data_IF_477599131927
#
_entry.id   IF_477599131927
#
_cell.length_a   1.000
_cell.length_b   1.000
_cell.length_c   1.000
_cell.angle_alpha   90.00
_cell.angle_beta   90.00
_cell.angle_gamma   90.00
#
_symmetry.space_group_name_H-M   'P 1'
#
loop_
_entity.id
_entity.type
_entity.pdbx_description
1 polymer ?
#
# COMPACT_ATOMS: atom_id res chain seq x y z
N UNK A 1 20.88 -16.98 -3.68
CA UNK A 1 20.14 -16.18 -3.76
C UNK A 1 19.43 -15.58 -4.72
N UNK A 2 18.14 -15.49 -4.86
CA UNK A 2 17.13 -14.93 -5.77
C UNK A 2 18.03 -13.57 -7.11
N UNK A 3 17.96 -14.23 -8.38
CA UNK A 3 19.05 -13.44 -9.25
C UNK A 3 17.67 -11.88 -9.22
N UNK A 4 18.41 -10.99 -8.80
CA UNK A 4 17.29 -9.60 -9.27
C UNK A 4 17.65 -9.35 -11.37
N UNK A 5 15.85 -9.26 -11.44
CA UNK A 5 15.39 -9.30 -12.68
C UNK A 5 16.15 -7.85 -13.51
N UNK A 6 16.67 -8.27 -14.66
CA UNK A 6 16.90 -7.16 -15.70
C UNK A 6 15.17 -6.34 -15.79
N UNK A 7 15.51 -4.88 -16.06
CA UNK A 7 14.35 -3.90 -16.67
C UNK A 7 13.75 -4.86 -17.72
N UNK A 8 14.58 -5.19 -18.64
CA UNK A 8 13.80 -5.72 -20.07
C UNK A 8 13.07 -6.95 -19.81
N UNK A 9 13.56 -7.64 -18.74
CA UNK A 9 12.74 -9.44 -18.42
C UNK A 9 11.59 -8.66 -17.48
N UNK A 10 11.41 -7.23 -17.15
CA UNK A 10 10.38 -6.86 -16.17
C UNK A 10 9.53 -6.26 -17.14
N UNK A 11 9.67 -5.41 -18.49
CA UNK A 11 9.23 -5.11 -18.90
C UNK A 11 8.72 -5.62 -19.89
N UNK A 12 9.20 -7.35 -19.89
CA UNK A 12 8.19 -8.43 -21.04
C UNK A 12 7.23 -9.12 -20.10
N UNK A 13 7.66 -9.04 -19.16
CA UNK A 13 6.90 -9.58 -17.53
C UNK A 13 5.66 -8.43 -17.54
N UNK A 14 5.43 -7.66 -18.43
CA UNK A 14 4.28 -6.42 -18.12
C UNK A 14 4.35 -5.94 -16.96
N UNK A 15 5.21 -5.72 -15.83
CA UNK A 15 5.29 -5.21 -14.86
C UNK A 15 5.11 -3.44 -14.85
N UNK A 16 5.24 -2.78 -16.03
CA UNK A 16 4.87 -1.27 -16.18
C UNK A 16 3.54 -1.53 -16.46
N UNK A 17 2.68 -2.38 -16.67
CA UNK A 17 1.32 -1.97 -17.28
C UNK A 17 0.00 -2.09 -15.82
N UNK A 18 -1.02 -1.56 -15.90
CA UNK A 18 -1.70 -1.67 -14.83
C UNK A 18 -3.10 -2.48 -15.81
N UNK A 19 -3.28 -3.74 -15.07
CA UNK A 19 -3.66 -4.97 -15.60
C UNK A 19 -3.98 -6.09 -14.17
N UNK A 20 -5.07 -6.93 -14.81
CA UNK A 20 -5.79 -7.63 -13.65
C UNK A 20 -4.27 -8.88 -13.23
N UNK A 21 -3.10 -8.90 -13.79
CA UNK A 21 -2.52 -9.31 -13.17
C UNK A 21 -1.15 -8.69 -12.56
N UNK A 22 -0.85 -7.10 -12.69
CA UNK A 22 -0.33 -5.88 -11.83
C UNK A 22 0.89 -6.78 -11.04
N UNK A 23 2.35 -6.16 -11.54
CA UNK A 23 3.30 -6.65 -10.50
C UNK A 23 4.54 -5.59 -10.03
N UNK A 24 4.15 -5.33 -8.68
CA UNK A 24 5.55 -4.46 -8.72
C UNK A 24 6.40 -4.67 -9.34
N UNK A 25 6.78 -3.66 -9.64
CA UNK A 25 8.44 -3.08 -10.77
C UNK A 25 9.47 -3.86 -9.48
N UNK A 26 9.98 -3.61 -8.12
CA UNK A 26 10.56 -4.09 -7.12
C UNK A 26 9.88 -5.00 -6.33
N UNK A 27 10.38 -6.17 -6.64
CA UNK A 27 9.75 -7.26 -5.28
C UNK A 27 10.64 -7.35 -4.21
N UNK A 28 10.22 -7.90 -3.21
CA UNK A 28 10.89 -7.97 -1.89
C UNK A 28 11.80 -8.82 -1.80
N UNK A 29 12.15 -9.58 -2.86
CA UNK A 29 13.18 -10.99 -3.26
C UNK A 29 14.14 -10.31 -3.73
N UNK A 30 13.80 -9.37 -4.62
CA UNK A 30 14.97 -8.31 -5.20
C UNK A 30 15.88 -7.16 -4.67
N UNK A 31 15.16 -6.76 -3.72
CA UNK A 31 15.73 -5.47 -2.56
C UNK A 31 16.50 -6.17 -1.74
N UNK A 32 17.86 -5.56 -1.84
CA UNK A 32 19.27 -6.12 -1.19
C UNK A 32 19.45 -4.91 -0.58
N UNK A 33 18.87 -4.40 0.55
CA UNK A 33 19.56 -3.13 1.04
C UNK A 33 19.86 -3.46 2.48
N UNK A 34 20.74 -3.00 3.42
CA UNK A 34 21.35 -3.48 4.66
C UNK A 34 20.05 -3.34 5.90
N UNK A 35 19.06 -2.27 5.12
CA UNK A 35 17.79 -2.50 6.04
C UNK A 35 16.77 -3.66 5.99
N UNK A 36 16.27 -4.87 6.90
CA UNK A 36 16.09 -5.97 5.86
C UNK A 36 14.54 -5.82 6.26
N UNK A 37 13.82 -4.35 6.21
CA UNK A 37 12.46 -4.29 6.19
C UNK A 37 11.61 -4.43 5.10
N UNK A 38 11.72 -4.98 4.37
CA UNK A 38 10.60 -5.27 3.14
C UNK A 38 9.68 -6.28 3.76
N UNK A 39 7.84 -6.15 3.19
CA UNK A 39 7.25 -6.59 3.89
C UNK A 39 6.30 -7.40 2.62
N UNK A 40 5.82 -8.52 2.48
CA UNK A 40 5.65 -8.85 1.40
C UNK A 40 3.59 -9.55 2.29
N UNK A 41 2.60 -8.93 1.76
CA UNK A 41 1.26 -9.13 2.38
C UNK A 41 0.12 -9.51 0.98
N UNK A 42 -0.58 -10.36 1.50
CA UNK A 42 -2.03 -10.63 0.58
C UNK A 42 -3.10 -9.67 0.60
N UNK A 43 -3.42 -8.39 -0.24
CA UNK A 43 -4.33 -8.15 -0.32
C UNK A 43 -5.89 -8.77 0.05
N UNK A 44 -6.28 -8.64 0.85
CA UNK A 44 -7.75 -9.08 1.52
C UNK A 44 -8.77 -8.95 0.14
N UNK A 45 -8.66 -7.65 -0.47
CA UNK A 45 -9.66 -7.29 -1.27
C UNK A 45 -9.66 -7.94 -2.66
N UNK A 46 -8.23 -7.99 -3.70
CA UNK A 46 -8.02 -8.44 -4.87
C UNK A 46 -7.39 -10.08 -4.52
N UNK A 47 -6.56 -10.65 -3.39
CA UNK A 47 -5.97 -11.69 -3.02
C UNK A 47 -4.11 -11.63 -3.98
N UNK A 48 -3.97 -10.37 -4.68
CA UNK A 48 -2.48 -10.18 -4.72
C UNK A 48 -1.69 -9.82 -4.06
N UNK A 49 -0.24 -10.92 -3.93
CA UNK A 49 0.42 -10.58 -3.44
C UNK A 49 1.40 -9.46 -3.36
N UNK A 50 1.21 -8.46 -2.51
CA UNK A 50 1.76 -7.37 -2.53
C UNK A 50 3.36 -7.11 -2.17
N UNK A 51 4.29 -6.49 -2.32
CA UNK A 51 5.56 -6.61 -1.81
C UNK A 51 5.72 -4.63 -1.66
N UNK A 52 6.38 -4.50 -0.64
CA UNK A 52 6.79 -2.90 0.38
C UNK A 52 8.18 -3.21 0.15
N UNK A 53 8.67 -2.26 0.38
CA UNK A 53 10.55 -1.79 0.54
C UNK A 53 10.32 -1.15 1.97
N UNK A 54 9.40 -0.80 2.43
CA UNK A 54 9.66 -0.61 4.12
C UNK A 54 8.46 -0.77 4.98
N UNK A 55 8.50 -0.77 6.09
CA UNK A 55 6.88 -0.61 7.11
C UNK A 55 5.96 0.48 6.90
N UNK A 56 6.68 1.42 6.49
CA UNK A 56 6.18 3.01 6.37
C UNK A 56 5.27 3.54 5.31
N UNK A 57 5.36 1.90 4.26
CA UNK A 57 4.70 1.84 2.99
C UNK A 57 3.34 1.07 3.15
N UNK A 58 4.50 -0.01 4.20
CA UNK A 58 2.79 -1.18 4.40
C UNK A 58 2.04 -0.29 5.32
N UNK A 59 2.22 0.10 6.20
CA UNK A 59 1.18 0.90 7.20
C UNK A 59 0.37 1.64 6.17
N UNK A 60 0.96 2.80 5.44
CA UNK A 60 0.17 3.44 4.86
C UNK A 60 -0.50 2.66 3.67
N UNK A 61 -0.23 1.47 2.95
CA UNK A 61 -1.50 0.96 2.36
C UNK A 61 -1.98 0.34 2.99
N UNK A 62 -2.10 -0.37 4.32
CA UNK A 62 -3.33 -0.71 4.87
C UNK A 62 -4.13 0.57 5.49
N UNK A 63 -3.43 1.92 5.90
CA UNK A 63 -4.90 2.99 6.14
C UNK A 63 -5.28 3.28 4.87
N UNK A 64 -4.89 3.27 3.72
CA UNK A 64 -5.70 3.62 2.34
C UNK A 64 -6.42 3.09 1.99
N UNK A 65 -6.26 1.27 1.94
CA UNK A 65 -6.75 0.36 1.97
C UNK A 65 -8.09 -0.32 2.31
N UNK A 66 -8.18 0.37 3.81
CA UNK A 66 -8.97 -0.04 4.29
C UNK A 66 -10.11 1.22 4.02
N UNK A 67 -9.92 2.16 3.18
CA UNK A 67 -11.08 3.03 3.32
C UNK A 67 -11.56 2.51 1.84
N UNK A 68 -13.49 2.94 1.83
CA UNK A 68 -13.99 2.68 0.75
C UNK A 68 -14.12 3.02 -0.49
N UNK A 69 -13.80 4.00 -0.61
CA UNK A 69 -13.64 4.55 -1.82
C UNK A 69 -12.49 4.02 -3.04
N UNK A 70 -11.02 3.25 -2.01
CA UNK A 70 -10.54 2.89 -2.75
C UNK A 70 -10.81 1.43 -3.01
N UNK A 71 -10.42 1.80 -4.70
CA UNK A 71 -10.58 0.21 -5.31
C UNK A 71 -9.04 -0.53 -5.50
N UNK A 72 -8.45 -0.22 -5.98
CA UNK A 72 -6.95 -1.01 -6.01
C UNK A 72 -5.58 0.06 -5.46
N UNK A 73 -4.76 -0.53 -5.33
CA UNK A 73 -3.55 -0.17 -5.05
C UNK A 73 -2.29 -0.44 -5.63
N UNK A 74 -1.34 0.17 -6.48
CA UNK A 74 -0.70 -0.26 -7.27
C UNK A 74 0.58 0.43 -6.54
N UNK A 75 1.57 -0.61 -6.05
CA UNK A 75 2.53 -0.60 -5.32
C UNK A 75 4.16 -0.53 -6.09
N UNK A 76 4.79 0.20 -5.64
CA UNK A 76 6.36 0.24 -6.23
C UNK A 76 6.00 0.38 -7.93
N UNK A 77 5.16 1.46 -8.44
CA UNK A 77 4.73 2.01 -9.71
C UNK A 77 5.72 2.30 -10.51
N UNK A 78 6.33 2.02 -11.70
CA UNK A 78 7.38 2.18 -12.38
C UNK A 78 7.17 3.20 -13.42
N UNK A 79 8.16 4.71 -13.39
CA UNK A 79 7.66 5.90 -14.11
C UNK A 79 8.54 4.88 -15.39
N UNK A 80 7.84 6.42 -16.06
CA UNK A 80 8.76 5.86 -17.70
C UNK A 80 10.22 6.39 -17.50
N UNK A 81 11.16 6.25 -18.05
CA UNK A 81 12.15 7.00 -17.60
C UNK A 81 12.99 8.28 -18.20
N UNK A 82 12.49 7.90 -19.69
CA UNK A 82 12.79 8.80 -20.92
C UNK A 82 11.99 9.95 -19.90
N UNK A 83 10.98 9.75 -19.71
CA UNK A 83 9.88 11.25 -19.15
C UNK A 83 10.95 12.02 -17.61
N UNK A 84 11.15 10.70 -16.87
CA UNK A 84 11.73 11.13 -15.53
C UNK A 84 13.20 11.28 -15.95
N UNK A 85 13.67 11.51 -16.82
CA UNK A 85 15.05 12.09 -17.10
C UNK A 85 14.97 13.20 -18.09
N UNK A 86 13.98 13.14 -19.12
CA UNK A 86 13.71 14.90 -19.24
C UNK A 86 13.28 15.69 -18.44
N UNK A 87 12.63 15.42 -17.26
CA UNK A 87 12.17 16.01 -16.32
C UNK A 87 13.45 16.71 -15.50
N UNK A 88 14.24 15.59 -15.21
CA UNK A 88 15.45 15.93 -13.95
C UNK A 88 16.24 16.56 -15.01
N UNK A 89 16.66 16.77 -16.17
CA UNK A 89 17.58 17.33 -17.00
C UNK A 89 16.95 18.91 -16.97
N UNK A 90 15.54 18.87 -17.12
CA UNK A 90 15.06 20.45 -17.23
C UNK A 90 15.90 21.26 -15.85
N UNK A 91 15.51 20.30 -14.97
CA UNK A 91 15.89 20.70 -13.12
C UNK A 91 17.06 21.05 -12.94
N UNK A 92 17.72 20.37 -14.17
CA UNK A 92 19.66 20.45 -13.97
C UNK A 92 19.74 19.46 -12.50
N UNK A 93 18.96 18.33 -12.74
CA UNK A 93 19.35 17.09 -11.14
C UNK A 93 19.72 16.09 -12.34
N UNK A 94 20.42 15.44 -11.13
CA UNK A 94 21.46 14.05 -11.66
C UNK A 94 20.06 13.25 -12.28
N UNK A 95 20.56 12.57 -13.30
CA UNK A 95 19.14 11.52 -14.57
C UNK A 95 19.37 9.89 -13.41
N UNK A 96 18.51 9.52 -13.71
CA UNK A 96 18.62 7.83 -13.41
C UNK A 96 19.08 6.84 -14.64
N UNK A 97 19.69 6.11 -14.00
CA UNK A 97 20.48 4.84 -14.89
C UNK A 97 19.01 3.78 -14.79
N UNK A 98 19.43 3.17 -16.17
CA UNK A 98 18.70 2.07 -16.56
C UNK A 98 19.03 0.82 -15.31
N UNK A 99 18.58 -0.45 -15.28
CA UNK A 99 18.50 -1.52 -14.48
C UNK A 99 18.53 -1.34 -13.18
N UNK A 100 18.63 -0.45 -12.56
CA UNK A 100 18.73 -0.60 -10.89
C UNK A 100 18.04 0.61 -10.54
N UNK A 101 18.24 1.84 -11.04
CA UNK A 101 17.43 3.07 -10.59
C UNK A 101 16.49 3.76 -11.03
N UNK A 102 15.50 3.52 -11.27
CA UNK A 102 13.99 4.12 -12.27
C UNK A 102 13.12 4.32 -11.00
N UNK A 103 13.16 5.89 -10.95
CA UNK A 103 11.98 6.32 -10.30
C UNK A 103 10.29 5.15 -10.02
N UNK A 104 9.98 5.19 -8.97
CA UNK A 104 8.87 4.55 -8.69
C UNK A 104 8.07 4.92 -7.58
N UNK A 105 6.93 5.21 -8.08
CA UNK A 105 5.88 6.25 -6.63
C UNK A 105 5.58 4.71 -6.18
N UNK A 106 5.87 5.06 -4.64
CA UNK A 106 5.34 4.22 -3.80
C UNK A 106 4.03 3.43 -3.68
N UNK A 107 2.77 4.21 -3.74
CA UNK A 107 1.59 3.61 -4.09
C UNK A 107 0.92 4.55 -4.54
N UNK A 108 0.66 3.75 -5.76
CA UNK A 108 -0.22 4.76 -7.08
C UNK A 108 -1.48 4.08 -6.95
N UNK A 109 -2.74 4.91 -6.04
CA UNK A 109 -4.35 4.59 -5.78
C UNK A 109 -4.98 4.89 -6.70
N UNK A 110 -6.11 3.84 -6.70
CA UNK A 110 -6.92 3.86 -7.90
C UNK A 110 -8.45 4.12 -7.17
N UNK A 111 -9.21 5.14 -7.45
CA UNK A 111 -10.45 5.44 -6.82
C UNK A 111 -11.56 4.15 -7.66
N UNK A 112 -12.89 4.11 -6.56
CA UNK A 112 -13.93 3.43 -7.27
C UNK A 112 -14.20 3.99 -8.43
N UNK A 113 -14.51 5.65 -8.82
CA UNK A 113 -14.74 6.13 -10.06
C UNK A 113 -13.76 6.42 -11.66
N UNK A 114 -12.88 5.58 -10.88
CA UNK A 114 -11.85 5.16 -11.87
C UNK A 114 -10.86 6.12 -11.55
N UNK A 115 -10.65 7.40 -10.66
CA UNK A 115 -9.50 8.51 -10.92
C UNK A 115 -8.13 7.55 -10.10
N UNK A 116 -6.87 7.77 -10.47
CA UNK A 116 -5.72 7.70 -9.98
C UNK A 116 -5.08 9.43 -8.53
N UNK A 117 -4.52 8.54 -7.78
CA UNK A 117 -3.47 9.34 -7.00
C UNK A 117 -2.67 8.72 -6.23
N UNK A 118 -1.10 9.73 -6.77
CA UNK A 118 -0.03 8.79 -6.41
C UNK A 118 0.38 9.61 -5.02
N UNK A 119 1.03 8.22 -4.61
CA UNK A 119 1.28 8.65 -2.99
C UNK A 119 2.95 8.22 -3.01
N UNK A 120 3.91 9.65 -2.46
CA UNK A 120 4.98 9.01 -1.90
C UNK A 120 4.82 8.91 -0.38
N UNK A 121 5.33 7.64 0.06
CA UNK A 121 5.58 7.68 1.72
C UNK A 121 7.03 8.17 2.15
N UNK A 122 6.86 8.91 3.25
CA UNK A 122 8.36 8.52 3.97
C UNK A 122 7.91 9.18 5.33
N UNK A 123 9.09 8.40 6.48
CA UNK A 123 8.61 8.77 7.86
C UNK A 123 8.48 10.13 8.67
N UNK A 124 8.96 11.14 7.78
CA UNK A 124 8.50 12.58 8.56
C UNK A 124 9.12 13.31 7.46
N UNK A 125 8.38 14.86 7.97
CA UNK A 125 9.06 16.25 7.26
C UNK A 125 10.90 16.22 6.85
N UNK A 126 11.61 15.60 8.18
CA UNK A 126 12.63 15.56 8.48
C UNK A 126 13.49 14.83 7.34
N UNK A 127 12.77 13.73 6.48
CA UNK A 127 13.40 13.26 5.64
C UNK A 127 13.28 13.97 4.39
N UNK A 128 12.78 14.76 4.35
CA UNK A 128 13.40 15.48 2.95
C UNK A 128 13.53 17.15 3.64
N UNK A 129 14.24 17.03 4.08
CA UNK A 129 15.50 18.08 4.66
C UNK A 129 16.23 18.35 3.34
N UNK A 130 16.00 19.31 2.60
CA UNK A 130 16.94 19.50 1.41
C UNK A 130 18.43 19.57 1.58
N UNK A 131 18.85 19.86 2.42
CA UNK A 131 20.43 20.10 3.18
C UNK A 131 21.25 18.76 3.79
N UNK A 132 20.27 18.17 4.29
CA UNK A 132 20.92 16.67 4.39
C UNK A 132 20.41 15.22 3.59
N UNK A 133 19.18 15.45 2.74
CA UNK A 133 18.90 15.17 1.97
C UNK A 133 18.64 14.86 0.62
N UNK A 134 19.33 16.03 -0.37
CA UNK A 134 19.06 17.13 -1.38
C UNK A 134 18.93 15.94 -2.36
N UNK A 135 19.40 14.41 -2.57
CA UNK A 135 19.29 13.85 -3.38
C UNK A 135 17.54 13.15 -3.80
N UNK A 136 17.11 12.74 -2.34
CA UNK A 136 15.31 12.08 -1.76
C UNK A 136 14.73 13.45 -1.99
N UNK A 137 14.89 14.95 -1.74
CA UNK A 137 14.08 15.63 -2.16
C UNK A 137 14.02 15.93 -3.96
N UNK A 138 15.54 16.07 -4.52
CA UNK A 138 15.45 16.19 -6.12
C UNK A 138 14.59 14.78 -6.90
N UNK A 139 14.29 14.36 -6.06
CA UNK A 139 13.20 12.66 -6.56
C UNK A 139 12.16 12.91 -6.22
N UNK A 140 11.72 13.53 -5.18
CA UNK A 140 10.11 13.47 -4.68
C UNK A 140 9.96 14.80 -5.78
N UNK A 141 11.18 16.23 -6.20
CA UNK A 141 10.30 17.14 -6.98
C UNK A 141 9.84 16.43 -8.54
N UNK A 142 11.04 15.92 -8.76
CA UNK A 142 10.77 14.76 -10.57
C UNK A 142 9.25 14.06 -10.35
N UNK A 143 9.11 13.45 -8.94
CA UNK A 143 8.36 12.38 -8.99
C UNK A 143 7.10 13.48 -8.93
N UNK A 144 6.48 14.78 -8.50
CA UNK A 144 5.86 15.48 -8.38
C UNK A 144 5.47 16.13 -10.04
N UNK A 145 6.66 16.64 -10.77
CA UNK A 145 6.32 17.01 -12.40
C UNK A 145 5.64 16.20 -12.46
N UNK A 146 6.19 14.32 -12.81
CA UNK A 146 5.98 13.34 -13.51
C UNK A 146 4.22 13.17 -13.69
N UNK A 147 3.48 13.25 -12.41
CA UNK A 147 2.32 13.39 -11.93
C UNK A 147 1.49 14.47 -12.50
N UNK A 148 1.89 15.47 -12.31
CA UNK A 148 1.56 16.58 -12.63
C UNK A 148 1.15 16.74 -14.28
N UNK A 149 2.36 16.28 -15.08
CA UNK A 149 2.19 16.37 -16.56
C UNK A 149 1.02 15.47 -16.88
N UNK A 150 0.82 14.06 -16.04
CA UNK A 150 0.04 13.08 -16.64
C UNK A 150 -1.60 13.47 -15.88
N UNK A 151 -1.88 14.80 -14.69
CA UNK A 151 -2.76 15.62 -14.28
C UNK A 151 -3.75 14.17 -13.27
N UNK A 152 -2.62 13.55 -12.54
CA UNK A 152 -2.77 12.93 -11.79
C UNK A 152 -2.42 13.51 -10.15
N UNK A 153 -3.22 13.82 -9.72
CA UNK A 153 -3.27 13.88 -8.13
C UNK A 153 -1.67 13.81 -7.53
N UNK A 154 -0.78 13.90 -6.92
CA UNK A 154 0.41 13.61 -6.35
C UNK A 154 0.57 14.34 -5.08
N UNK A 155 0.69 13.41 -3.68
CA UNK A 155 0.56 13.56 -2.11
C UNK A 155 1.68 13.09 -1.37
N UNK A 156 2.22 13.79 -0.55
CA UNK A 156 3.19 13.29 0.48
C UNK A 156 2.19 12.59 1.96
N UNK A 157 2.68 11.28 2.12
CA UNK A 157 2.33 10.92 3.37
C UNK A 157 3.64 10.68 4.20
N UNK A 158 3.52 11.58 5.58
CA UNK A 158 4.25 11.58 6.02
C UNK A 158 3.39 10.39 7.79
N UNK A 159 4.46 9.51 7.49
CA UNK A 159 4.36 8.24 8.68
C UNK A 159 3.71 8.77 9.61
N UNK A 160 5.06 9.44 10.24
CA UNK A 160 4.33 9.84 12.01
C UNK A 160 3.40 10.67 12.16
N UNK A 161 2.63 11.71 11.17
CA UNK A 161 1.84 12.41 11.19
C UNK A 161 0.72 11.96 10.74
N UNK A 162 0.41 11.11 9.83
CA UNK A 162 -0.75 11.06 9.37
C UNK A 162 -1.24 8.91 9.46
N UNK A 163 0.04 8.71 9.95
CA UNK A 163 -0.37 6.43 9.94
C UNK A 163 -0.56 6.79 11.38
N UNK A 164 -1.60 6.26 12.00
CA UNK A 164 -1.67 5.66 12.74
C UNK A 164 -0.82 3.96 12.97
N UNK A 165 0.24 3.81 13.22
CA UNK A 165 0.74 2.22 13.41
C UNK A 165 -0.27 1.36 13.80
N UNK A 166 -0.54 1.93 14.85
CA UNK A 166 -2.06 0.89 15.85
C UNK A 166 -2.75 0.51 14.56
N UNK A 167 -3.58 1.63 14.31
CA UNK A 167 -5.05 1.60 13.38
C UNK A 167 -4.55 0.59 12.47
N UNK A 168 -3.67 0.77 11.34
CA UNK A 168 -2.97 -0.26 10.40
C UNK A 168 -2.66 -1.39 10.69
N UNK A 169 -2.13 -2.07 12.18
CA UNK A 169 -2.06 -2.87 12.75
C UNK A 169 -3.57 -3.96 12.54
N UNK A 170 -4.11 -3.42 13.20
CA UNK A 170 -5.64 -3.92 13.63
C UNK A 170 -6.76 -3.94 12.27
N UNK A 171 -6.65 -3.04 11.55
CA UNK A 171 -6.78 -3.12 9.88
C UNK A 171 -5.91 -4.91 9.71
N UNK A 172 -4.84 -4.71 9.88
CA UNK A 172 -4.15 -6.12 9.09
C UNK A 172 -4.81 -7.55 10.00
N UNK A 173 -4.95 -6.87 11.53
CA UNK A 173 -5.01 -8.56 12.00
C UNK A 173 -7.08 -8.43 11.84
N UNK A 174 -8.04 -7.80 11.43
CA UNK A 174 -9.33 -7.76 10.79
C UNK A 174 -9.50 -8.27 9.32
N UNK A 175 -8.50 -8.37 8.24
CA UNK A 175 -8.59 -8.48 7.25
C UNK A 175 -8.58 -10.02 7.02
N UNK A 176 -7.67 -10.38 7.57
CA UNK A 176 -7.74 -12.24 7.88
C UNK A 176 -9.16 -12.52 7.89
N UNK A 177 -9.72 -11.57 8.13
CA UNK A 177 -11.36 -12.27 8.11
C UNK A 177 -12.54 -11.94 7.09
N UNK A 178 -11.52 -11.10 6.14
CA UNK A 178 -12.58 -10.58 5.34
C UNK A 178 -13.45 -11.76 4.79
N UNK A 179 -12.79 -13.03 4.30
CA UNK A 179 -13.39 -14.05 3.77
C UNK A 179 -14.60 -14.55 5.04
N UNK A 180 -15.86 -14.64 4.43
CA UNK A 180 -17.28 -15.25 5.46
C UNK A 180 -16.60 -16.66 5.66
N UNK A 181 -16.07 -17.14 4.60
CA UNK A 181 -15.59 -18.56 5.03
C UNK A 181 -14.46 -18.79 6.14
N UNK A 182 -13.76 -17.86 6.40
CA UNK A 182 -13.23 -17.85 7.69
C UNK A 182 -13.57 -17.53 9.27
N UNK A 183 -14.94 -17.24 8.83
CA UNK A 183 -15.46 -16.69 10.48
C UNK A 183 -16.15 -18.13 11.20
N UNK A 184 -15.59 -18.46 12.29
CA UNK A 184 -16.09 -19.61 13.19
C UNK A 184 -16.53 -18.76 14.89
N UNK A 185 -15.83 -17.95 15.02
CA UNK A 185 -16.00 -17.45 16.63
C UNK A 185 -16.57 -15.80 16.75
N UNK A 186 -17.04 -15.41 17.15
CA UNK A 186 -17.49 -14.39 17.64
C UNK A 186 -17.04 -13.32 17.59
N UNK A 187 -15.80 -13.54 17.81
CA UNK A 187 -14.66 -12.35 17.70
C UNK A 187 -13.88 -12.26 16.49
N UNK A 188 -14.02 -13.45 15.49
CA UNK A 188 -13.58 -13.62 14.21
C UNK A 188 -15.26 -12.82 13.64
N UNK A 189 -16.38 -12.69 13.46
CA UNK A 189 -17.12 -12.15 13.25
C UNK A 189 -17.26 -10.66 13.67
N UNK A 190 -16.67 -10.18 14.87
CA UNK A 190 -16.63 -8.83 14.90
C UNK A 190 -15.47 -7.88 14.08
N UNK A 191 -14.09 -9.08 14.02
CA UNK A 191 -13.17 -8.79 13.44
C UNK A 191 -13.64 -8.59 11.46
N UNK A 192 -14.44 -9.80 11.07
CA UNK A 192 -15.42 -9.44 9.72
C UNK A 192 -16.27 -8.65 9.39
N UNK A 193 -16.75 -8.23 10.40
CA UNK A 193 -17.94 -6.44 10.28
C UNK A 193 -16.68 -5.09 10.75
N UNK A 194 -15.77 -5.19 11.25
CA UNK A 194 -15.26 -4.13 11.31
C UNK A 194 -13.88 -4.29 9.55
N UNK A 195 -13.75 -5.06 9.37
CA UNK A 195 -13.09 -4.84 7.92
C UNK A 195 -14.08 -4.34 7.06
N UNK A 196 -15.08 -4.93 6.61
CA UNK A 196 -16.23 -4.59 5.56
C UNK A 196 -17.11 -3.32 6.22
N UNK A 197 -16.31 -2.96 7.25
CA UNK A 197 -17.39 -1.45 7.97
C UNK A 197 -18.80 -1.55 8.10
N UNK A 198 -19.21 -2.48 8.53
CA UNK A 198 -20.52 -2.56 8.73
C UNK A 198 -20.33 -2.43 10.22
N UNK A 199 -19.42 -1.82 11.13
CA UNK A 199 -19.39 -1.32 12.26
C UNK A 199 -18.30 -0.51 12.46
N UNK A 200 -18.36 0.86 12.98
CA UNK A 200 -17.68 1.48 13.50
C UNK A 200 -16.64 1.50 14.40
N UNK A 201 -15.74 1.38 14.55
CA UNK A 201 -14.91 0.57 15.92
C UNK A 201 -13.50 1.28 16.19
N UNK A 202 -13.39 1.81 16.74
CA UNK A 202 -12.23 2.81 17.22
C UNK A 202 -10.65 2.07 17.10
N UNK A 203 -9.97 1.75 16.00
CA UNK A 203 -9.20 1.31 15.96
C UNK A 203 -7.40 1.06 15.96
N UNK A 204 -7.42 2.65 16.47
CA UNK A 204 -6.42 3.47 16.86
C UNK A 204 -5.92 2.99 18.28
N UNK A 205 -6.56 2.40 18.64
CA UNK A 205 -6.51 1.73 20.52
C UNK A 205 -6.18 0.26 20.47
N UNK A 206 -5.04 -0.03 21.55
CA UNK A 206 -5.09 -1.51 22.08
C UNK A 206 -6.58 -2.38 22.35
N UNK A 207 -7.00 -3.09 21.77
CA UNK A 207 -8.13 -3.95 21.00
C UNK A 207 -7.53 -5.29 21.70
N UNK A 208 -8.76 -5.68 22.87
CA UNK A 208 -9.24 -7.21 23.33
C UNK A 208 -10.38 -7.91 22.14
N UNK A 209 -10.26 -8.14 21.24
CA UNK A 209 -10.98 -8.24 20.55
C UNK A 209 -12.42 -9.67 20.59
N UNK A 210 -11.57 -10.35 21.99
CA UNK A 210 -12.42 -11.32 22.34
C UNK A 210 -13.41 -10.87 23.39
N UNK A 211 -12.88 -9.86 24.23
CA UNK A 211 -13.63 -9.44 25.65
C UNK A 211 -14.55 -8.58 24.15
N UNK A 212 -14.73 -7.23 23.65
CA UNK A 212 -14.95 -6.68 22.83
C UNK A 212 -16.54 -7.41 22.38
N UNK A 213 -16.39 -8.28 21.24
CA UNK A 213 -16.96 -9.84 20.85
C UNK A 213 -17.89 -10.21 21.75
N UNK A 214 -17.08 -10.05 23.13
CA UNK A 214 -18.86 -10.92 23.96
C UNK A 214 -19.79 -9.93 24.35
N UNK A 215 -18.94 -8.27 24.50
CA UNK A 215 -20.00 -7.19 24.55
C UNK A 215 -20.99 -7.10 23.28
N UNK A 216 -20.13 -7.16 22.14
CA UNK A 216 -21.49 -6.72 20.80
C UNK A 216 -21.24 -7.27 20.30
N UNK A 217 -20.82 -8.65 19.98
CA UNK A 217 -21.95 -9.72 19.46
C UNK A 217 -22.64 -10.38 20.37
N UNK A 218 -24.16 -10.72 20.14
CA UNK A 218 -25.60 -11.65 20.61
C UNK A 218 -24.80 -12.82 19.69
N UNK A 219 -25.45 -14.01 21.03
CA UNK A 219 -25.72 -15.35 20.24
C UNK A 219 -26.64 -15.50 19.00
N UNK A 220 -27.77 -14.50 19.22
CA UNK A 220 -29.12 -14.09 17.85
C UNK A 220 -28.40 -14.07 16.86
N UNK A 221 -27.51 -12.88 16.50
CA UNK A 221 -26.32 -11.99 15.82
C UNK A 221 -25.67 -13.07 14.62
N UNK A 222 -24.90 -14.05 15.95
CA UNK A 222 -24.04 -14.94 15.78
C UNK A 222 -24.66 -16.01 15.07
N UNK A 223 -25.42 -17.26 15.25
CA UNK A 223 -26.48 -17.96 15.14
C UNK A 223 -26.83 -17.79 13.54
N UNK A 224 -27.65 -16.35 13.24
CA UNK A 224 -27.83 -16.31 12.30
C UNK A 224 -26.81 -15.75 10.83
N UNK A 225 -25.72 -15.26 11.28
CA UNK A 225 -24.25 -14.91 10.65
C UNK A 225 -24.15 -16.50 10.16
N UNK A 226 -23.78 -17.69 10.97
CA UNK A 226 -23.74 -19.20 10.30
C UNK A 226 -24.71 -19.31 9.82
N UNK A 227 -26.21 -19.49 9.45
CA UNK A 227 -27.14 -19.97 9.09
C UNK A 227 -26.98 -19.56 7.59
N UNK A 228 -26.91 -17.94 7.33
CA UNK A 228 -26.58 -17.48 6.20
C UNK A 228 -25.36 -17.58 5.33
N UNK A 229 -24.33 -18.17 5.93
CA UNK A 229 -23.07 -18.78 5.61
C UNK A 229 -23.07 -20.53 4.73
N UNK A 230 -24.16 -20.88 5.38
CA UNK A 230 -24.83 -22.38 4.88
C UNK A 230 -25.21 -22.62 3.12
N UNK A 231 -25.55 -21.45 2.89
CA UNK A 231 -26.24 -21.72 1.29
C UNK A 231 -25.19 -20.53 0.42
#
# INVERSE_FOLDING_TARGET
>A
MPKKMSEEAKEKAKRNTIDEYYQAWIQSQEYTTASHTTCSFTDWKSGRLMHFLGLNQFYAYLILRYKDYVLDVYEQYPLNLDETNNIADSLGYKRFNHGTKRMLTHLLVKDKSGHYIAYFVTSSRKSLDPVKHRRVVEKCYIEYQYWKSHNIPWRIIFTDQFVNKREAINIKICSEFWNKDNVRTKEELLKHLIIHRAIIFPLSQVINFNEEASEIITDDLFEKYLENKKF
#
